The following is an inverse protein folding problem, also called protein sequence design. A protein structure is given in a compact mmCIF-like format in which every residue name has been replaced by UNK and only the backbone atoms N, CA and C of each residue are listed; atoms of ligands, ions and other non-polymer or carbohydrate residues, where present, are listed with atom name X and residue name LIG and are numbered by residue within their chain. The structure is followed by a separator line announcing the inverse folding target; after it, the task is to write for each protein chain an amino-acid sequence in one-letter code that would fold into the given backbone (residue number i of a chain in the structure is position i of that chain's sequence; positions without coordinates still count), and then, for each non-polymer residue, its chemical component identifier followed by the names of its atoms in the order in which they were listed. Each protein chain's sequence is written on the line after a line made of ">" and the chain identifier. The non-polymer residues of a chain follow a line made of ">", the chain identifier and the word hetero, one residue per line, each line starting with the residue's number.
data_IF_266627979049
#
_entry.id   IF_266627979049
#
_cell.length_a   1.000
_cell.length_b   1.000
_cell.length_c   1.000
_cell.angle_alpha   90.00
_cell.angle_beta   90.00
_cell.angle_gamma   90.00
#
_symmetry.space_group_name_H-M   'P 1'
#
loop_
_entity.id
_entity.type
_entity.pdbx_description
1 polymer ?
#
# COMPACT_ATOMS: atom_id res chain seq x y z
N UNK A 1 -3.67 10.90 -50.35
CA UNK A 1 -3.99 10.47 -49.41
C UNK A 1 -3.62 9.77 -47.72
N UNK A 2 -2.50 9.01 -48.41
CA UNK A 2 -1.81 8.45 -46.80
C UNK A 2 -0.99 9.39 -46.54
N UNK A 3 -0.11 10.51 -47.13
CA UNK A 3 0.59 11.43 -46.35
C UNK A 3 -0.09 12.49 -45.56
N UNK A 4 -1.33 12.67 -45.75
CA UNK A 4 -2.01 13.98 -45.14
C UNK A 4 -2.38 12.95 -43.68
N UNK A 5 -3.57 11.78 -43.65
CA UNK A 5 -3.10 10.88 -42.20
C UNK A 5 -1.84 10.65 -41.68
N UNK A 6 -1.06 10.71 -42.26
CA UNK A 6 0.30 10.48 -41.26
C UNK A 6 0.71 12.09 -40.88
N UNK A 7 0.68 12.86 -41.76
CA UNK A 7 1.23 14.22 -40.82
C UNK A 7 -0.14 14.22 -39.75
N UNK A 8 -1.01 14.49 -39.73
CA UNK A 8 -2.24 14.50 -39.09
C UNK A 8 -1.80 13.23 -37.30
N UNK A 9 -1.73 12.26 -37.75
CA UNK A 9 -1.51 11.72 -36.90
C UNK A 9 0.04 12.04 -36.19
N UNK A 10 0.92 12.81 -36.48
CA UNK A 10 2.12 12.97 -36.09
C UNK A 10 1.85 14.22 -35.19
N UNK A 11 1.13 15.23 -35.66
CA UNK A 11 0.80 16.51 -35.16
C UNK A 11 0.18 15.80 -33.63
N UNK A 12 -1.00 14.83 -33.64
CA UNK A 12 -2.18 14.55 -32.17
C UNK A 12 -0.43 14.17 -31.59
N UNK A 13 0.14 13.49 -31.85
CA UNK A 13 1.30 13.13 -31.11
C UNK A 13 2.25 13.58 -30.29
N UNK A 14 3.10 14.69 -31.26
CA UNK A 14 3.57 15.72 -31.08
C UNK A 14 3.20 17.02 -29.81
N UNK A 15 1.51 17.11 -30.39
CA UNK A 15 1.07 17.37 -28.81
C UNK A 15 1.02 17.00 -27.65
N UNK A 16 0.59 15.93 -28.48
CA UNK A 16 0.43 14.32 -26.48
C UNK A 16 1.90 14.79 -26.13
N UNK A 17 3.16 14.88 -26.19
CA UNK A 17 3.71 14.49 -26.26
C UNK A 17 4.91 15.94 -25.68
N UNK A 18 4.42 17.49 -25.87
CA UNK A 18 5.00 18.41 -25.70
C UNK A 18 3.95 18.69 -24.33
N UNK A 19 2.74 18.44 -24.50
CA UNK A 19 2.04 19.18 -23.31
C UNK A 19 1.56 17.81 -21.96
N UNK A 20 1.83 16.69 -21.90
CA UNK A 20 1.71 15.19 -20.88
C UNK A 20 2.96 15.17 -20.83
N UNK A 21 2.88 14.68 -19.44
CA UNK A 21 4.72 14.23 -18.90
C UNK A 21 3.62 12.67 -17.84
N UNK A 22 4.32 12.32 -17.71
CA UNK A 22 4.57 10.87 -16.60
C UNK A 22 5.42 10.69 -15.66
N UNK A 23 4.31 11.18 -14.39
CA UNK A 23 4.57 11.47 -13.19
C UNK A 23 4.39 10.32 -12.46
N UNK A 24 5.87 10.31 -11.47
CA UNK A 24 5.49 8.71 -10.76
C UNK A 24 4.79 9.04 -9.13
N UNK A 25 3.86 8.40 -8.84
CA UNK A 25 3.36 8.77 -7.50
C UNK A 25 4.07 8.06 -6.25
N UNK A 26 4.14 6.64 -6.86
CA UNK A 26 4.86 6.12 -5.98
C UNK A 26 5.98 4.76 -6.40
N UNK A 27 6.78 4.30 -5.92
CA UNK A 27 7.24 3.05 -6.02
C UNK A 27 6.33 1.79 -5.93
N UNK A 28 7.05 0.51 -6.36
CA UNK A 28 6.37 -0.41 -5.82
C UNK A 28 6.85 -0.60 -4.51
N UNK A 29 6.24 -1.54 -3.14
CA UNK A 29 6.37 -1.45 -1.77
C UNK A 29 6.63 -0.44 -1.07
N UNK A 30 6.18 0.93 -1.70
CA UNK A 30 6.79 2.25 -0.77
C UNK A 30 5.46 2.26 0.09
N UNK A 31 6.30 2.51 1.36
CA UNK A 31 5.41 3.03 2.45
C UNK A 31 4.68 4.10 2.12
N UNK A 32 3.03 4.21 2.12
CA UNK A 32 2.34 5.30 1.99
C UNK A 32 1.70 6.04 3.31
N UNK A 33 1.91 4.93 4.55
CA UNK A 33 1.28 5.85 5.67
C UNK A 33 1.37 4.32 6.74
N UNK A 34 0.26 4.49 8.00
CA UNK A 34 0.48 3.33 8.47
C UNK A 34 -1.29 3.61 9.23
N UNK A 35 -1.72 2.31 9.46
CA UNK A 35 -3.12 2.20 9.72
C UNK A 35 -3.18 1.62 11.51
N UNK A 36 -4.22 1.91 12.20
CA UNK A 36 -4.47 1.03 13.23
C UNK A 36 -4.88 -0.43 12.94
N UNK A 37 -4.34 -1.36 13.57
CA UNK A 37 -4.91 -2.91 13.51
C UNK A 37 -5.77 -3.00 15.34
N UNK A 38 -7.09 -4.35 14.84
CA UNK A 38 -7.49 -4.53 16.56
C UNK A 38 -7.11 -5.74 16.54
N UNK A 39 -6.75 -5.92 17.58
CA UNK A 39 -5.76 -7.36 18.11
C UNK A 39 -4.14 -7.22 17.61
N UNK A 40 -3.82 -6.85 17.06
CA UNK A 40 -2.61 -6.50 16.31
C UNK A 40 -1.45 -6.75 17.38
N UNK A 41 -0.54 -7.45 16.96
CA UNK A 41 0.96 -7.65 18.07
C UNK A 41 1.54 -5.98 17.99
N UNK A 42 1.38 -5.35 17.10
CA UNK A 42 1.89 -4.03 17.25
C UNK A 42 0.07 -3.09 16.82
N UNK A 43 0.28 -1.46 17.34
CA UNK A 43 -0.81 -0.99 17.09
C UNK A 43 -0.56 -0.46 15.83
N UNK A 44 -0.22 -0.33 15.18
CA UNK A 44 0.09 0.38 13.77
C UNK A 44 0.81 -0.67 12.98
N UNK A 45 0.32 -0.98 11.80
CA UNK A 45 0.21 -1.47 10.41
C UNK A 45 0.85 -0.64 9.15
N UNK A 46 2.55 -0.38 8.60
CA UNK A 46 2.29 -0.20 7.64
C UNK A 46 1.73 0.11 6.22
N UNK A 47 1.42 0.67 5.43
CA UNK A 47 0.73 0.06 4.08
C UNK A 47 1.37 0.28 3.01
N UNK A 48 1.01 0.19 1.89
CA UNK A 48 2.23 0.33 0.78
C UNK A 48 1.56 -0.33 -0.40
N UNK A 49 2.02 0.37 -1.08
CA UNK A 49 1.28 0.03 -2.74
C UNK A 49 2.14 -1.25 -3.80
N UNK A 50 1.56 -1.80 -3.98
CA UNK A 50 1.90 -3.38 -4.70
C UNK A 50 2.72 -2.94 -5.62
N UNK A 51 2.14 -2.21 -6.56
CA UNK A 51 2.79 -1.82 -7.85
C UNK A 51 3.10 -0.24 -8.12
N UNK A 52 3.75 -0.21 -8.87
CA UNK A 52 4.57 0.70 -9.26
C UNK A 52 2.88 1.84 -9.73
N UNK A 53 2.90 2.94 -9.06
CA UNK A 53 1.57 4.29 -9.53
C UNK A 53 2.06 4.97 -10.18
N UNK A 54 2.03 5.52 -11.56
CA UNK A 54 2.24 6.61 -12.70
C UNK A 54 1.11 7.51 -13.13
N UNK A 55 0.72 8.37 -12.81
CA UNK A 55 -0.16 9.16 -13.57
C UNK A 55 0.41 10.36 -14.63
N UNK A 56 -0.98 10.39 -15.64
CA UNK A 56 0.05 11.10 -17.01
C UNK A 56 -0.91 12.53 -16.69
N UNK A 57 0.18 13.60 -16.39
CA UNK A 57 -0.34 14.80 -16.23
C UNK A 57 -0.02 16.08 -17.26
N UNK A 58 -0.65 17.01 -17.11
CA UNK A 58 -0.22 18.44 -17.86
C UNK A 58 1.41 18.59 -17.80
N UNK A 59 2.40 19.07 -18.25
CA UNK A 59 3.54 19.16 -17.96
C UNK A 59 3.78 20.80 -17.04
N UNK A 60 4.14 20.45 -15.52
CA UNK A 60 4.61 21.55 -14.40
C UNK A 60 3.51 21.67 -13.66
N UNK A 61 2.70 20.62 -13.85
CA UNK A 61 1.11 20.62 -12.82
C UNK A 61 1.19 19.42 -11.87
N UNK A 62 2.21 18.99 -11.43
CA UNK A 62 3.07 18.28 -10.24
C UNK A 62 2.60 18.50 -8.77
N UNK A 63 3.03 19.97 -8.81
CA UNK A 63 2.76 21.06 -7.35
C UNK A 63 0.97 20.38 -7.28
N UNK A 64 0.12 20.35 -8.32
CA UNK A 64 -1.27 20.72 -7.79
C UNK A 64 -1.78 19.57 -7.55
N UNK A 65 -0.46 18.13 -7.10
CA UNK A 65 -1.43 16.70 -7.45
C UNK A 65 -1.78 17.13 -5.68
N UNK A 66 -2.95 16.27 -5.31
CA UNK A 66 -3.62 15.80 -4.32
C UNK A 66 -3.65 14.24 -3.73
N UNK A 67 -2.79 14.03 -2.71
CA UNK A 67 -2.99 12.61 -2.44
C UNK A 67 -3.78 12.45 -1.22
N UNK A 68 -5.01 11.88 -1.41
CA UNK A 68 -5.70 11.17 -0.31
C UNK A 68 -6.12 9.94 -0.32
N UNK A 69 -6.15 9.43 0.77
CA UNK A 69 -5.70 8.29 1.86
C UNK A 69 -7.65 8.05 1.74
N UNK A 70 -8.17 7.23 1.11
CA UNK A 70 -9.92 7.38 1.06
C UNK A 70 -10.24 5.42 1.46
N UNK A 71 -11.44 5.09 2.02
CA UNK A 71 -11.81 3.94 2.31
C UNK A 71 -11.48 3.29 3.52
N UNK A 72 -10.37 3.59 4.24
CA UNK A 72 -9.69 2.91 5.43
C UNK A 72 -10.43 2.24 5.91
N UNK A 73 -9.98 0.77 5.89
CA UNK A 73 -10.83 -0.17 7.03
C UNK A 73 -9.73 -0.47 7.97
N UNK A 74 -9.84 -0.64 9.34
CA UNK A 74 -9.54 -1.25 10.31
C UNK A 74 -9.72 -2.68 10.28
N UNK A 75 -8.06 -3.24 10.01
CA UNK A 75 -8.48 -4.57 9.62
C UNK A 75 -8.01 -5.25 11.32
N UNK A 76 -8.94 -6.44 11.83
CA UNK A 76 -8.33 -7.08 13.09
C UNK A 76 -7.50 -8.17 12.69
N UNK A 77 -6.30 -8.20 13.83
CA UNK A 77 -5.34 -9.19 13.24
C UNK A 77 -5.90 -10.58 13.30
N UNK A 78 -5.29 -11.67 12.31
CA UNK A 78 -4.25 -11.78 12.01
C UNK A 78 -4.55 -10.89 10.45
N UNK A 79 -3.43 -9.90 10.02
CA UNK A 79 -3.47 -9.15 9.02
C UNK A 79 -2.20 -9.99 8.19
N UNK A 80 -2.78 -10.52 7.12
CA UNK A 80 -1.18 -11.08 5.70
C UNK A 80 -0.87 -10.27 4.75
N UNK A 81 0.60 -9.72 4.82
CA UNK A 81 0.79 -8.93 3.75
C UNK A 81 0.37 -8.69 2.39
N UNK A 82 0.02 -8.15 1.84
CA UNK A 82 -0.66 -7.63 0.49
C UNK A 82 -2.01 -7.34 0.80
N UNK A 83 -2.64 -7.55 2.01
CA UNK A 83 -3.97 -7.65 2.35
C UNK A 83 -4.39 -5.95 1.61
N UNK A 84 -5.70 -5.70 1.29
CA UNK A 84 -5.99 -4.43 0.77
C UNK A 84 -6.33 -4.05 2.12
N UNK A 85 -6.17 -2.92 2.42
CA UNK A 85 -7.00 -2.11 3.46
C UNK A 85 -7.40 -0.94 3.37
N UNK A 86 -6.71 0.17 2.64
CA UNK A 86 -7.56 1.70 2.08
C UNK A 86 -7.15 1.45 1.00
N UNK A 87 -7.75 2.73 0.35
CA UNK A 87 -7.35 3.64 -0.90
C UNK A 87 -6.73 5.01 -1.22
N UNK A 88 -5.58 4.78 -2.27
CA UNK A 88 -5.07 5.80 -2.21
C UNK A 88 -5.88 6.70 -3.80
N UNK A 89 -6.76 7.81 -3.00
CA UNK A 89 -6.92 8.89 -4.89
C UNK A 89 -5.78 9.51 -5.03
N UNK A 90 -5.65 10.03 -6.21
CA UNK A 90 -4.57 10.79 -6.62
C UNK A 90 -5.74 11.78 -7.44
N UNK A 91 -5.68 13.16 -7.04
CA UNK A 91 -6.56 14.41 -7.60
C UNK A 91 -5.68 15.46 -8.15
N UNK A 92 -6.43 16.09 -9.12
CA UNK A 92 -5.99 17.35 -9.96
C UNK A 92 -6.97 17.63 -10.02
N UNK A 93 -7.21 19.06 -9.39
CA UNK A 93 -8.41 20.31 -9.46
C UNK A 93 -9.17 19.49 -9.14
N UNK A 94 -9.08 18.91 -7.72
CA UNK A 94 -10.51 18.59 -7.47
C UNK A 94 -10.94 17.18 -8.12
N UNK A 95 -10.55 16.56 -9.36
CA UNK A 95 -11.02 15.39 -9.74
C UNK A 95 -9.92 14.17 -9.58
N UNK A 96 -10.62 12.90 -9.63
CA UNK A 96 -9.78 11.85 -9.15
C UNK A 96 -9.28 11.36 -10.74
N UNK A 97 -7.90 11.69 -11.00
CA UNK A 97 -7.51 10.94 -11.88
C UNK A 97 -6.83 9.44 -12.41
N UNK A 98 -6.56 9.02 -10.43
CA UNK A 98 -5.77 7.89 -10.74
C UNK A 98 -6.64 6.66 -9.52
N UNK A 99 -6.87 6.01 -8.76
CA UNK A 99 -6.98 5.06 -7.47
C UNK A 99 -6.27 4.16 -7.58
N UNK A 100 -5.85 3.70 -6.34
CA UNK A 100 -4.90 2.54 -6.41
C UNK A 100 -5.15 1.68 -4.79
N UNK A 101 -5.33 0.84 -4.31
CA UNK A 101 -5.32 0.46 -3.42
C UNK A 101 -4.05 -0.19 -2.78
N UNK A 102 -4.30 0.53 -1.03
CA UNK A 102 -3.16 0.02 -0.30
C UNK A 102 -3.23 -1.01 0.62
N UNK A 103 -2.37 -2.03 -0.06
CA UNK A 103 -2.21 -3.36 1.06
C UNK A 103 -1.27 -3.04 2.19
N UNK A 104 -1.56 -4.17 3.13
CA UNK A 104 -0.34 -4.53 4.02
C UNK A 104 1.08 -4.87 3.75
N UNK A 105 2.01 -3.59 4.40
CA UNK A 105 2.95 -3.74 3.56
C UNK A 105 4.28 -5.40 4.67
N UNK A 106 3.23 -5.65 5.60
CA UNK A 106 4.07 -6.66 6.76
C UNK A 106 2.64 -7.50 7.29
N UNK A 107 3.57 -8.89 7.73
CA UNK A 107 2.04 -9.36 8.40
C UNK A 107 2.01 -9.15 9.52
N UNK A 108 0.95 -8.44 9.98
CA UNK A 108 0.60 -8.95 11.58
C UNK A 108 -0.49 -9.57 12.41
N UNK A 109 0.65 -10.24 13.03
CA UNK A 109 -0.05 -11.87 14.01
C UNK A 109 -0.64 -11.11 15.21
N UNK A 110 -1.30 -11.79 15.86
CA UNK A 110 -2.54 -11.40 17.13
C UNK A 110 -1.75 -11.21 18.41
N UNK A 111 -2.16 -9.87 19.26
CA UNK A 111 -1.07 -9.85 20.58
C UNK A 111 -0.79 -11.35 21.29
N UNK A 112 -2.32 -12.16 21.62
CA UNK A 112 -2.61 -13.07 21.91
C UNK A 112 -1.77 -14.77 21.74
N UNK A 113 -0.82 -14.84 20.66
CA UNK A 113 -0.13 -15.67 20.45
C UNK A 113 1.18 -15.67 21.12
N UNK A 114 1.44 -14.94 21.45
CA UNK A 114 2.66 -15.60 22.10
C UNK A 114 2.25 -15.35 23.40
N UNK A 115 1.50 -15.03 24.21
CA UNK A 115 0.74 -15.89 25.47
C UNK A 115 0.78 -17.03 25.83
N UNK A 116 -0.07 -16.89 24.67
CA UNK A 116 -0.28 -18.66 24.68
C UNK A 116 1.20 -19.54 24.10
N UNK A 117 2.27 -19.00 23.45
CA UNK A 117 3.55 -19.45 23.03
C UNK A 117 4.18 -20.13 24.64
N UNK A 118 4.49 -18.95 25.48
CA UNK A 118 5.05 -18.64 26.46
C UNK A 118 4.38 -19.56 27.97
N UNK A 119 3.09 -20.05 27.74
CA UNK A 119 2.02 -20.91 28.22
C UNK A 119 2.58 -22.49 27.96
N UNK A 120 2.85 -22.86 26.98
CA UNK A 120 3.42 -23.86 27.05
C UNK A 120 4.70 -24.02 27.07
N UNK A 121 5.68 -23.11 26.83
CA UNK A 121 6.51 -22.89 27.32
C UNK A 121 7.56 -23.38 28.64
N UNK A 122 6.39 -22.68 29.66
CA UNK A 122 6.85 -22.79 31.25
C UNK A 122 5.94 -24.01 31.57
N UNK A 123 5.13 -24.69 30.80
CA UNK A 123 4.86 -26.16 31.51
C UNK A 123 5.78 -27.10 30.85
N UNK A 124 6.30 -27.04 30.02
CA UNK A 124 7.70 -27.57 30.00
C UNK A 124 8.67 -27.34 30.84
N UNK A 125 9.29 -26.46 30.99
CA UNK A 125 10.46 -26.17 31.97
C UNK A 125 9.92 -26.56 33.23
N UNK A 126 8.57 -26.54 33.59
CA UNK A 126 8.35 -26.74 35.06
C UNK A 126 8.03 -28.03 35.35
N UNK A 127 7.68 -29.11 33.79
CA UNK A 127 7.87 -30.48 34.05
C UNK A 127 9.37 -31.15 34.02
N UNK A 128 10.19 -30.50 33.42
CA UNK A 128 11.78 -30.83 33.66
C UNK A 128 12.77 -30.58 34.67
N UNK A 129 12.17 -29.40 35.28
CA UNK A 129 12.48 -29.23 36.41
C UNK A 129 12.26 -29.97 37.79
N UNK A 130 11.30 -30.86 37.90
CA UNK A 130 10.51 -31.31 38.79
C UNK A 130 10.67 -32.44 38.41
N UNK A 131 12.06 -32.79 37.98
CA UNK A 131 12.06 -34.63 38.38
C UNK A 131 12.41 -34.78 39.22
N UNK A 132 11.24 -35.29 39.85
CA UNK A 132 11.31 -36.62 41.14
C UNK A 132 12.30 -37.70 40.50
N UNK A 133 13.76 -37.40 41.09
CA UNK A 133 14.16 -38.54 41.05
C UNK A 133 13.54 -39.14 42.37
N UNK A 134 12.52 -40.09 42.73
CA UNK A 134 12.65 -40.86 43.55
C UNK A 134 10.96 -41.47 43.20
#
# INVERSE_FOLDING_TARGET
>A
MFQSRLADSRKLLDFGLNNFEVHVIAFPRQIMGEIAVKNGKQKLLPIAVLEQVSVVIPVGREDDLELVVVNTKIPTAPVIEGTPVAQLDVQLDWEIIASVELVAATDMKRANIFVRLFRGIGGFFTSLFSGKIF
#
